data_IF_708671561196
#
_entry.id   IF_708671561196
#
_cell.length_a   1.000
_cell.length_b   1.000
_cell.length_c   1.000
_cell.angle_alpha   90.00
_cell.angle_beta   90.00
_cell.angle_gamma   90.00
#
_symmetry.space_group_name_H-M   'P 1'
#
loop_
_entity.id
_entity.type
_entity.pdbx_description
1 polymer ?
#
# COMPACT_ATOMS: atom_id res chain seq x y z
N UNK A 1 -7.67 -19.68 24.32
CA UNK A 1 -6.33 -20.26 23.24
C UNK A 1 -6.91 -20.52 22.04
N UNK A 2 -5.62 -19.76 21.39
CA UNK A 2 -4.85 -20.32 20.20
C UNK A 2 -4.60 -19.05 19.28
N UNK A 3 -2.86 -18.93 19.51
CA UNK A 3 -2.03 -18.51 18.71
C UNK A 3 -2.61 -16.96 17.93
N UNK A 4 -1.77 -15.64 18.32
CA UNK A 4 -1.61 -14.66 17.52
C UNK A 4 -0.71 -14.63 17.10
N UNK A 5 -0.60 -16.04 16.25
CA UNK A 5 0.79 -15.86 15.17
C UNK A 5 0.63 -15.41 13.65
N UNK A 6 0.46 -13.89 13.91
CA UNK A 6 0.32 -13.17 12.16
C UNK A 6 1.61 -13.06 11.77
N UNK A 7 2.02 -14.36 11.08
CA UNK A 7 2.91 -14.10 9.76
C UNK A 7 2.32 -12.42 9.21
N UNK A 8 2.80 -11.46 9.99
CA UNK A 8 2.69 -9.87 8.98
C UNK A 8 3.34 -9.70 8.00
N UNK A 9 1.84 -10.30 6.91
CA UNK A 9 2.24 -9.84 5.54
C UNK A 9 2.12 -8.23 5.47
N UNK A 10 3.66 -7.86 5.65
CA UNK A 10 3.82 -6.64 5.41
C UNK A 10 2.46 -5.51 4.63
N UNK A 11 1.76 -5.05 4.16
CA UNK A 11 1.20 -4.31 3.88
C UNK A 11 1.39 -2.95 3.34
N UNK A 12 2.55 -3.03 1.83
CA UNK A 12 3.43 -2.22 2.10
C UNK A 12 2.11 -0.88 1.42
N UNK A 13 1.37 -0.65 0.94
CA UNK A 13 0.37 0.13 0.90
C UNK A 13 0.03 0.81 1.78
N UNK A 14 -0.27 0.18 3.16
CA UNK A 14 -0.67 1.36 4.38
C UNK A 14 0.88 1.29 4.68
N UNK A 15 1.94 1.07 4.89
CA UNK A 15 3.31 0.99 5.44
C UNK A 15 3.49 2.94 4.67
N UNK A 16 2.98 2.77 3.42
CA UNK A 16 3.36 4.41 2.62
C UNK A 16 2.10 5.05 2.69
N UNK A 17 1.21 4.83 3.91
CA UNK A 17 0.05 6.01 3.87
C UNK A 17 -0.58 5.93 2.37
N UNK A 18 -0.57 4.97 1.60
CA UNK A 18 -1.28 5.17 0.34
C UNK A 18 -2.31 4.12 0.04
N UNK A 19 -3.49 4.72 -1.15
CA UNK A 19 -4.47 3.52 -1.50
C UNK A 19 -3.91 2.54 -2.69
N UNK A 20 -4.70 1.66 -2.41
CA UNK A 20 -3.97 0.44 -3.78
C UNK A 20 -4.28 1.01 -4.91
N UNK A 21 -4.61 1.67 -5.41
CA UNK A 21 -4.84 2.52 -6.40
C UNK A 21 -4.35 3.73 -6.34
N UNK A 22 -3.58 4.19 -5.65
CA UNK A 22 -2.42 4.86 -5.92
C UNK A 22 -1.34 5.24 -7.01
N UNK A 23 -1.37 6.60 -7.89
CA UNK A 23 -0.50 6.38 -8.78
C UNK A 23 1.12 6.62 -8.09
N UNK A 24 2.01 5.91 -9.31
CA UNK A 24 3.08 6.01 -9.14
C UNK A 24 4.00 7.29 -8.34
N UNK A 25 3.61 8.50 -9.16
CA UNK A 25 3.60 9.87 -8.38
C UNK A 25 3.15 10.23 -7.15
N UNK A 26 1.73 9.22 -6.51
CA UNK A 26 1.64 9.64 -5.27
C UNK A 26 2.36 8.54 -3.97
N UNK A 27 2.86 7.47 -4.55
CA UNK A 27 3.94 6.51 -4.19
C UNK A 27 4.61 7.41 -3.46
N UNK A 28 5.49 8.16 -4.99
CA UNK A 28 6.71 8.44 -4.53
C UNK A 28 6.79 9.80 -3.23
N UNK A 29 5.61 10.62 -3.72
CA UNK A 29 5.12 11.84 -2.58
C UNK A 29 5.01 11.53 -1.32
N UNK A 30 4.35 10.06 -0.83
CA UNK A 30 3.85 10.00 0.61
C UNK A 30 5.37 9.23 0.82
N UNK A 31 6.24 8.71 0.29
CA UNK A 31 7.44 8.31 0.89
C UNK A 31 8.25 8.71 0.57
N UNK A 32 8.36 10.36 0.38
CA UNK A 32 9.49 11.52 0.27
C UNK A 32 9.15 11.91 2.19
N UNK A 33 7.63 12.05 2.05
CA UNK A 33 6.96 12.96 3.25
C UNK A 33 7.74 12.23 4.07
N UNK A 34 7.30 10.60 4.43
CA UNK A 34 7.93 9.61 5.60
C UNK A 34 8.86 9.31 6.02
N UNK A 35 10.18 9.47 4.50
CA UNK A 35 11.62 9.17 4.89
C UNK A 35 11.64 10.53 5.04
N UNK A 36 11.32 12.09 5.06
CA UNK A 36 11.78 13.28 5.71
C UNK A 36 11.38 13.22 7.40
N UNK A 37 9.85 12.80 7.72
CA UNK A 37 9.52 12.54 9.13
C UNK A 37 10.73 11.43 9.74
N UNK A 38 10.91 10.21 9.61
CA UNK A 38 11.76 9.23 9.97
C UNK A 38 12.93 8.95 9.73
N UNK A 39 13.35 10.29 8.97
CA UNK A 39 15.14 10.34 8.86
C UNK A 39 16.31 9.95 9.87
N UNK A 40 16.71 8.84 10.15
CA UNK A 40 17.70 8.35 11.25
C UNK A 40 18.90 9.80 12.05
N UNK A 41 18.86 10.92 10.60
CA UNK A 41 19.45 11.69 11.15
C UNK A 41 18.78 12.71 12.22
N UNK A 42 17.70 12.69 12.10
CA UNK A 42 16.73 13.91 12.93
C UNK A 42 16.37 12.82 14.59
N UNK A 43 16.42 12.14 14.57
CA UNK A 43 16.77 10.66 15.78
C UNK A 43 17.37 9.91 15.85
N UNK A 44 18.56 10.36 15.77
CA UNK A 44 19.29 9.48 16.56
C UNK A 44 19.65 8.74 17.94
N UNK A 45 19.83 7.52 17.71
CA UNK A 45 19.61 6.52 18.67
C UNK A 45 18.09 5.84 19.05
N UNK A 46 17.10 6.06 18.28
CA UNK A 46 16.27 5.17 18.23
C UNK A 46 15.92 4.28 17.03
N UNK A 47 16.33 2.68 17.86
CA UNK A 47 16.12 1.64 17.23
C UNK A 47 14.59 1.57 16.25
N UNK A 48 13.19 2.23 17.08
CA UNK A 48 12.09 1.83 16.36
C UNK A 48 11.99 2.94 15.05
N UNK A 49 12.79 4.40 14.68
CA UNK A 49 13.03 4.64 14.46
C UNK A 49 13.42 4.54 13.16
N UNK A 50 14.42 3.51 13.21
CA UNK A 50 15.40 2.73 12.07
C UNK A 50 14.14 1.55 11.65
N UNK A 51 13.78 0.90 12.45
CA UNK A 51 13.10 -0.26 11.62
C UNK A 51 12.15 0.45 10.92
N UNK A 52 10.83 1.56 11.32
CA UNK A 52 10.16 1.80 10.83
C UNK A 52 10.68 2.31 9.01
N UNK A 53 11.67 3.27 9.25
CA UNK A 53 12.31 3.82 8.07
C UNK A 53 12.85 2.62 6.92
N UNK A 54 13.26 1.47 7.88
CA UNK A 54 13.76 0.13 6.95
C UNK A 54 12.37 -0.08 5.97
N UNK A 55 11.26 -0.51 6.73
CA UNK A 55 10.11 -0.79 6.36
C UNK A 55 9.03 0.38 5.36
N UNK A 56 9.41 1.56 5.58
CA UNK A 56 9.01 2.34 4.65
C UNK A 56 10.12 2.11 3.29
N UNK A 57 10.89 1.82 3.05
CA UNK A 57 12.23 1.77 1.80
C UNK A 57 11.91 0.52 1.41
N UNK A 58 11.33 -0.78 1.84
CA UNK A 58 11.60 -1.92 1.65
C UNK A 58 9.98 -1.43 0.84
N UNK A 59 8.59 -1.24 1.60
CA UNK A 59 7.42 -0.76 0.74
C UNK A 59 8.05 0.13 -0.77
N UNK A 60 8.69 0.86 -0.52
CA UNK A 60 8.96 1.67 -1.83
C UNK A 60 9.38 0.79 -3.10
N UNK A 61 10.71 0.17 -2.31
CA UNK A 61 10.92 -0.68 -3.27
C UNK A 61 10.38 -1.37 -4.58
N UNK A 62 9.18 -2.17 -3.34
CA UNK A 62 8.54 -3.32 -4.20
C UNK A 62 7.15 -2.24 -5.11
N UNK A 63 6.77 -1.13 -4.35
CA UNK A 63 5.83 -0.34 -5.08
C UNK A 63 5.98 0.63 -6.37
N UNK A 64 7.25 0.85 -5.81
CA UNK A 64 7.36 2.37 -7.39
C UNK A 64 8.12 1.09 -8.34
N UNK A 65 8.06 0.01 -8.21
CA UNK A 65 8.62 -0.85 -9.77
C UNK A 65 7.36 -1.59 -9.91
N UNK A 66 6.60 -1.32 -11.26
CA UNK A 66 5.36 -1.57 -11.93
C UNK A 66 5.39 -3.31 -11.69
N UNK A 67 6.57 -4.03 -12.07
CA UNK A 67 7.08 -5.45 -12.43
C UNK A 67 6.52 -5.87 -10.94
N UNK A 68 7.01 -5.62 -9.85
CA UNK A 68 7.26 -5.77 -8.39
C UNK A 68 5.74 -5.79 -7.82
N UNK A 69 5.48 -4.49 -8.27
CA UNK A 69 4.30 -4.20 -7.95
C UNK A 69 2.94 -4.87 -8.57
N UNK A 70 2.94 -5.74 -9.91
CA UNK A 70 2.06 -6.69 -10.06
C UNK A 70 2.19 -7.74 -9.51
N UNK A 71 3.74 -8.55 -9.11
CA UNK A 71 3.63 -9.36 -8.40
C UNK A 71 3.55 -9.77 -6.96
N UNK A 72 3.62 -8.20 -6.33
CA UNK A 72 2.52 -8.01 -5.11
C UNK A 72 1.94 -7.83 -4.78
N UNK A 73 0.89 -8.20 -5.85
CA UNK A 73 -0.61 -7.66 -5.78
C UNK A 73 -0.98 -8.89 -6.52
N UNK A 74 0.08 -10.13 -7.09
CA UNK A 74 -0.87 -11.42 -7.89
C UNK A 74 -0.39 -11.93 -6.34
N UNK A 75 0.50 -11.81 -5.85
CA UNK A 75 0.64 -12.36 -4.77
C UNK A 75 0.21 -12.48 -3.39
N UNK A 76 -0.76 -11.09 -3.55
CA UNK A 76 -1.41 -10.27 -2.41
C UNK A 76 -2.92 -11.44 -2.57
N UNK A 77 -3.38 -11.18 -3.52
CA UNK A 77 -4.96 -11.80 -3.97
C UNK A 77 -4.29 -13.40 -3.75
N UNK A 78 -3.79 -14.04 -3.04
CA UNK A 78 -3.57 -15.28 -2.92
C UNK A 78 -4.46 -15.49 -1.35
N UNK A 79 -4.49 -14.42 -0.57
CA UNK A 79 -4.28 -14.17 0.81
C UNK A 79 -5.64 -13.89 0.76
N UNK A 80 -6.96 -13.87 0.07
CA UNK A 80 -8.02 -13.09 -0.04
C UNK A 80 -9.29 -13.72 1.60
N UNK A 81 -8.53 -14.94 1.60
CA UNK A 81 -9.31 -15.47 2.71
C UNK A 81 -9.37 -14.69 4.18
N UNK A 82 -8.67 -13.36 4.54
CA UNK A 82 -7.98 -12.92 5.04
C UNK A 82 -8.94 -11.42 5.51
N UNK A 83 -9.48 -10.94 4.52
CA UNK A 83 -10.21 -9.53 4.38
C UNK A 83 -11.33 -9.84 4.68
N UNK A 84 -11.81 -8.80 5.08
CA UNK A 84 -12.89 -8.07 5.49
C UNK A 84 -13.82 -7.56 4.28
N UNK A 85 -14.72 -7.85 3.40
CA UNK A 85 -15.43 -7.29 2.25
C UNK A 85 -15.42 -6.00 2.06
N UNK A 86 -14.95 -5.29 2.85
CA UNK A 86 -14.69 -3.84 2.94
C UNK A 86 -13.32 -3.65 2.08
N UNK A 87 -12.35 -4.06 2.78
CA UNK A 87 -11.06 -3.82 2.73
C UNK A 87 -10.94 -5.22 1.09
N UNK A 88 -11.66 -5.72 1.00
CA UNK A 88 -11.39 -6.44 -0.65
C UNK A 88 -12.29 -5.58 -1.81
N UNK A 89 -13.38 -4.90 -1.03
CA UNK A 89 -13.41 -4.12 -2.23
C UNK A 89 -13.12 -3.00 -2.11
N UNK A 90 -12.21 -2.07 -0.95
CA UNK A 90 -11.19 -1.10 -1.32
C UNK A 90 -10.28 -1.44 -2.48
N UNK A 91 -9.66 -2.41 -2.47
CA UNK A 91 -8.43 -3.48 -3.18
C UNK A 91 -8.92 -3.34 -4.28
N UNK A 92 -10.62 -4.15 -4.72
CA UNK A 92 -10.50 -4.68 -6.22
C UNK A 92 -11.83 -3.19 -6.92
N UNK A 93 -12.06 -2.07 -6.05
CA UNK A 93 -13.18 -1.15 -6.75
C UNK A 93 -12.31 -0.62 -7.73
N UNK A 94 -11.48 -0.57 -8.57
CA UNK A 94 -11.11 -0.32 -9.80
C UNK A 94 -11.28 -1.77 -10.90
N UNK A 95 -11.49 -2.95 -10.80
CA UNK A 95 -11.47 -3.78 -11.44
C UNK A 95 -13.07 -4.79 -11.55
N UNK A 96 -13.86 -4.43 -10.04
CA UNK A 96 -15.31 -4.12 -9.84
C UNK A 96 -16.10 -3.82 -10.46
N UNK A 97 -15.74 -2.38 -10.48
CA UNK A 97 -16.35 -1.09 -11.07
C UNK A 97 -15.86 -0.68 -12.18
N UNK A 98 -15.39 -1.25 -13.61
CA UNK A 98 -15.24 -1.33 -15.03
C UNK A 98 -16.63 -1.88 -15.09
N UNK A 99 -17.83 -2.09 -14.97
CA UNK A 99 -18.91 -2.55 -15.71
C UNK A 99 -18.91 -0.97 -16.69
N UNK A 100 -17.95 -1.59 -17.85
CA UNK A 100 -18.51 -0.73 -19.45
C UNK A 100 -19.85 -1.31 -19.65
N UNK A 101 -20.98 -0.98 -18.95
CA UNK A 101 -22.33 -1.65 -19.22
C UNK A 101 -23.29 -0.47 -18.98
N UNK A 102 -23.05 1.01 -17.87
CA UNK A 102 -23.56 2.02 -17.95
C UNK A 102 -23.28 3.40 -18.21
N UNK A 103 -22.08 3.48 -19.39
CA UNK A 103 -22.27 4.64 -19.85
C UNK A 103 -21.99 5.97 -18.55
N UNK A 104 -21.64 5.78 -17.34
CA UNK A 104 -21.44 6.87 -16.74
C UNK A 104 -20.00 7.53 -17.06
N UNK A 105 -19.79 8.40 -17.93
CA UNK A 105 -18.90 9.44 -18.55
C UNK A 105 -18.11 10.32 -16.94
N UNK A 106 -17.08 9.70 -16.21
CA UNK A 106 -16.76 11.27 -14.90
C UNK A 106 -16.69 12.41 -15.50
N UNK A 107 -17.68 12.92 -16.01
CA UNK A 107 -17.82 14.38 -16.02
C UNK A 107 -17.87 15.46 -14.58
N UNK A 108 -16.75 15.96 -14.58
CA UNK A 108 -16.58 17.28 -13.42
C UNK A 108 -17.73 17.62 -12.71
N UNK A 109 -16.54 17.98 -11.32
CA UNK A 109 -17.17 19.08 -10.39
C UNK A 109 -16.00 19.82 -9.88
N UNK A 110 -16.31 20.87 -10.39
CA UNK A 110 -15.26 21.87 -10.14
C UNK A 110 -16.90 22.86 -9.22
#
# INVERSE_FOLDING_TARGET
MEGDENTTQKDYYKILEVDYDATDEKIRLNYLKLALKWHPDKHKGDSAVTAKFQQINEAYRVLSDPAKRSDYDLTGIYQIDKYTLREYLARFKGMILTCNGLGISHTSMW
#
